data_IF_408336547356
#
_entry.id   IF_408336547356
#
_cell.length_a   1.000
_cell.length_b   1.000
_cell.length_c   1.000
_cell.angle_alpha   90.00
_cell.angle_beta   90.00
_cell.angle_gamma   90.00
#
_symmetry.space_group_name_H-M   'P 1'
#
loop_
_entity.id
_entity.type
_entity.pdbx_description
1 polymer ?
#
# COMPACT_ATOMS: atom_id res chain seq x y z
N UNK A 1 1.34 -5.55 20.81
CA UNK A 1 2.36 -5.69 19.81
C UNK A 1 2.04 -7.45 18.98
N UNK A 2 1.96 -7.41 17.80
CA UNK A 2 1.68 -8.86 17.31
C UNK A 2 3.12 -9.29 16.82
N UNK A 3 3.57 -10.44 16.95
CA UNK A 3 4.94 -10.71 16.37
C UNK A 3 4.49 -12.05 15.02
N UNK A 4 5.51 -12.28 14.19
CA UNK A 4 5.50 -13.49 13.17
C UNK A 4 6.29 -14.55 13.91
N UNK A 5 6.47 -15.49 14.70
CA UNK A 5 7.57 -16.06 14.69
C UNK A 5 7.55 -17.47 13.45
N UNK A 6 8.61 -17.13 12.85
CA UNK A 6 9.20 -18.18 11.94
C UNK A 6 10.28 -19.11 12.89
N UNK A 7 10.16 -20.42 12.35
CA UNK A 7 11.19 -21.71 12.61
C UNK A 7 11.37 -22.32 11.50
N UNK A 8 13.09 -22.85 11.51
CA UNK A 8 13.47 -23.83 10.76
C UNK A 8 14.02 -24.78 11.27
N UNK A 9 13.54 -25.75 10.36
CA UNK A 9 14.04 -27.29 10.32
C UNK A 9 15.37 -27.58 10.59
N UNK A 10 16.10 -28.51 11.22
CA UNK A 10 17.82 -28.65 11.86
C UNK A 10 18.66 -28.51 10.34
N UNK A 11 17.86 -28.88 9.39
CA UNK A 11 18.86 -29.10 8.06
C UNK A 11 18.04 -28.34 6.67
N UNK A 12 17.39 -26.95 6.97
CA UNK A 12 17.00 -26.74 5.93
C UNK A 12 18.15 -25.87 5.25
N UNK A 13 18.74 -26.28 4.24
CA UNK A 13 19.27 -25.14 3.21
C UNK A 13 18.68 -24.28 2.51
N UNK A 14 17.42 -23.63 2.66
CA UNK A 14 16.98 -22.64 2.07
C UNK A 14 15.97 -21.87 3.29
N UNK A 15 16.64 -21.74 4.58
CA UNK A 15 16.20 -21.02 5.34
C UNK A 15 15.61 -19.21 4.74
N UNK A 16 14.40 -18.96 5.28
CA UNK A 16 14.24 -17.25 4.97
C UNK A 16 15.20 -16.71 6.00
N UNK A 17 16.16 -15.53 4.95
CA UNK A 17 16.89 -14.88 5.42
C UNK A 17 16.72 -13.58 6.00
N UNK A 18 16.94 -12.86 6.65
CA UNK A 18 16.70 -11.14 6.83
C UNK A 18 17.81 -10.60 6.59
N UNK A 19 17.27 -9.90 5.02
CA UNK A 19 18.22 -9.48 4.09
C UNK A 19 19.09 -8.10 4.75
N UNK A 20 17.67 -7.31 5.15
CA UNK A 20 17.68 -5.96 6.26
C UNK A 20 16.88 -5.63 6.99
N UNK A 21 16.57 -4.92 8.09
CA UNK A 21 15.98 -3.97 8.67
C UNK A 21 16.37 -2.85 8.29
N UNK A 22 15.69 -1.84 7.50
CA UNK A 22 15.36 -0.50 7.76
C UNK A 22 14.42 -0.03 7.99
N UNK A 23 14.73 1.31 8.70
CA UNK A 23 13.55 2.08 8.95
C UNK A 23 12.65 2.82 8.05
N UNK A 24 11.53 2.59 7.81
CA UNK A 24 10.55 2.74 6.53
C UNK A 24 9.27 3.74 6.96
N UNK A 25 9.63 5.02 7.09
CA UNK A 25 8.05 5.84 7.12
C UNK A 25 6.88 4.66 6.94
N UNK A 26 6.11 5.19 7.60
CA UNK A 26 4.59 4.33 7.83
C UNK A 26 4.52 5.13 6.17
N UNK A 27 3.33 4.01 5.75
CA UNK A 27 3.24 3.52 4.24
C UNK A 27 1.77 5.08 4.33
N UNK A 28 2.03 6.06 3.50
CA UNK A 28 0.50 6.82 4.15
C UNK A 28 -0.86 6.03 2.66
N UNK A 29 -1.98 6.15 3.55
CA UNK A 29 -2.83 4.97 2.93
C UNK A 29 -2.90 5.18 1.67
N UNK A 30 -3.02 6.72 0.62
CA UNK A 30 -3.57 7.51 -0.29
C UNK A 30 -2.18 7.96 -1.20
N UNK A 31 -1.06 7.41 -0.73
CA UNK A 31 0.20 7.78 -1.76
C UNK A 31 0.50 6.34 -2.16
N UNK A 32 -0.12 5.97 -3.42
CA UNK A 32 -0.48 5.76 -4.45
C UNK A 32 0.87 4.92 -5.33
N UNK A 33 1.58 5.59 -5.84
CA UNK A 33 2.90 5.91 -6.12
C UNK A 33 4.04 5.46 -5.33
N UNK A 34 3.77 5.54 -4.36
CA UNK A 34 4.85 5.14 -2.97
C UNK A 34 5.75 6.57 -2.78
N UNK A 35 5.89 7.30 -3.03
CA UNK A 35 6.65 8.59 -3.23
C UNK A 35 6.61 9.21 -2.15
N UNK A 36 5.77 9.08 -1.08
CA UNK A 36 6.29 9.67 0.28
C UNK A 36 5.37 10.67 0.70
N UNK A 37 4.70 11.46 -0.51
CA UNK A 37 3.98 12.12 -0.52
C UNK A 37 2.59 12.66 -1.37
N UNK A 38 0.93 12.81 -0.86
CA UNK A 38 0.07 12.61 -1.27
C UNK A 38 -0.47 13.76 -2.22
N UNK A 39 -0.19 13.52 -3.68
CA UNK A 39 -0.47 14.30 -4.40
C UNK A 39 -1.13 14.63 -5.43
N UNK A 40 -0.89 15.31 -6.79
CA UNK A 40 -2.18 14.96 -7.90
C UNK A 40 -1.27 13.84 -8.50
N UNK A 41 -0.57 13.50 -8.40
CA UNK A 41 -0.13 12.12 -9.04
C UNK A 41 -0.97 10.75 -8.69
N UNK A 42 -1.08 10.92 -7.60
CA UNK A 42 -1.61 9.91 -6.79
C UNK A 42 -3.35 9.59 -7.10
N UNK A 43 -3.60 11.29 -7.27
CA UNK A 43 -5.48 10.96 -8.03
C UNK A 43 -5.58 10.84 -8.86
N UNK A 44 -4.29 10.71 -9.73
CA UNK A 44 -4.47 10.72 -11.66
C UNK A 44 -4.45 9.05 -11.87
N UNK A 45 -3.69 8.45 -10.98
CA UNK A 45 -3.52 6.91 -10.90
C UNK A 45 -5.07 6.18 -10.38
N UNK A 46 -5.53 6.99 -9.22
CA UNK A 46 -6.96 6.13 -9.02
C UNK A 46 -7.95 6.95 -9.75
N UNK A 47 -7.84 7.72 -10.55
CA UNK A 47 -8.93 7.80 -11.88
C UNK A 47 -8.67 7.28 -12.80
N UNK A 48 -7.21 6.72 -13.21
CA UNK A 48 -7.16 5.86 -14.18
C UNK A 48 -7.75 4.83 -14.22
N UNK A 49 -7.67 3.74 -13.11
CA UNK A 49 -7.80 2.50 -12.33
C UNK A 49 -9.30 2.74 -11.97
N UNK A 50 -10.30 3.37 -11.94
CA UNK A 50 -11.82 3.61 -12.01
C UNK A 50 -12.30 2.47 -12.03
N UNK A 51 -13.30 1.68 -11.36
CA UNK A 51 -13.80 0.87 -11.72
C UNK A 51 -13.93 -0.49 -10.66
N UNK A 52 -13.95 -1.37 -11.02
CA UNK A 52 -13.84 -2.79 -10.27
C UNK A 52 -12.28 -3.34 -9.75
N UNK A 53 -12.20 -3.16 -8.73
CA UNK A 53 -10.58 -3.59 -7.50
C UNK A 53 -10.28 -5.28 -8.26
N UNK A 54 -9.02 -5.27 -8.79
CA UNK A 54 -8.74 -6.34 -9.42
C UNK A 54 -8.16 -7.02 -7.74
N UNK A 55 -8.08 -8.62 -7.92
CA UNK A 55 -7.80 -9.55 -7.18
C UNK A 55 -6.75 -9.13 -6.45
N UNK A 56 -6.48 -9.06 -5.01
CA UNK A 56 -5.32 -8.23 -4.32
C UNK A 56 -5.59 -7.13 -3.63
N UNK A 57 -6.45 -6.55 -4.36
CA UNK A 57 -6.64 -5.05 -4.49
C UNK A 57 -5.48 -4.11 -4.45
N UNK A 58 -4.89 -3.50 -5.20
CA UNK A 58 -4.53 -2.28 -5.64
C UNK A 58 -4.17 -1.47 -5.02
N UNK A 59 -3.49 -0.65 -5.18
CA UNK A 59 -3.00 0.61 -4.53
C UNK A 59 -4.27 2.28 -4.51
N UNK A 60 -4.82 1.46 -5.49
CA UNK A 60 -5.67 2.85 -6.00
C UNK A 60 -7.04 2.45 -5.38
N UNK A 61 -7.43 0.99 -4.69
CA UNK A 61 -8.34 0.85 -4.07
C UNK A 61 -8.40 1.23 -2.39
N UNK A 62 -8.54 2.83 -2.10
CA UNK A 62 -7.87 3.42 -0.91
C UNK A 62 -8.61 3.20 0.36
N UNK A 63 -9.73 3.34 0.03
CA UNK A 63 -11.02 2.30 1.15
C UNK A 63 -10.63 1.30 1.41
N UNK A 64 -10.53 0.14 0.09
CA UNK A 64 -9.86 -0.98 0.93
C UNK A 64 -11.77 -1.84 0.45
N UNK A 65 -12.59 -1.35 -0.48
CA UNK A 65 -13.99 -2.05 -0.30
C UNK A 65 -14.24 -2.80 -1.66
N UNK A 66 -13.16 -3.20 -2.76
CA UNK A 66 -13.43 -3.88 -3.82
C UNK A 66 -13.43 -3.24 -5.12
N UNK A 67 -13.76 -1.73 -4.71
CA UNK A 67 -14.54 -0.64 -5.72
C UNK A 67 -13.64 0.34 -5.87
N UNK A 68 -12.89 0.55 -6.83
CA UNK A 68 -11.93 2.12 -7.12
C UNK A 68 -12.88 2.83 -7.61
N UNK A 69 -13.89 4.13 -6.80
CA UNK A 69 -14.62 4.57 -7.08
C UNK A 69 -14.25 6.07 -6.31
N UNK A 70 -15.75 6.93 -6.32
CA UNK A 70 -15.51 8.42 -5.92
C UNK A 70 -14.89 8.61 -4.64
N UNK A 71 -15.28 7.38 -3.59
CA UNK A 71 -14.66 7.50 -2.26
C UNK A 71 -13.15 7.43 -2.37
N UNK A 72 -12.51 6.78 -3.25
CA UNK A 72 -11.79 6.22 -3.10
C UNK A 72 -10.67 7.93 -3.95
N UNK A 73 -11.21 8.67 -4.43
CA UNK A 73 -10.83 9.62 -4.64
C UNK A 73 -10.99 10.85 -4.06
N UNK A 74 -12.21 10.52 -3.18
CA UNK A 74 -12.51 11.59 -1.74
C UNK A 74 -11.40 11.08 -0.85
N UNK A 75 -10.70 9.84 -0.44
CA UNK A 75 -9.64 9.67 0.45
C UNK A 75 -8.36 10.21 0.26
N UNK A 76 -7.86 10.20 -0.89
CA UNK A 76 -6.90 11.31 -1.82
C UNK A 76 -6.58 11.99 -1.00
N UNK A 77 -8.45 13.07 -1.54
CA UNK A 77 -8.28 14.23 -1.41
C UNK A 77 -8.28 14.73 0.05
N UNK A 78 -8.81 13.98 0.69
CA UNK A 78 -8.66 14.31 2.41
C UNK A 78 -7.61 13.82 2.76
N UNK A 79 -6.48 13.24 2.03
CA UNK A 79 -5.03 12.69 2.87
C UNK A 79 -3.84 13.87 1.82
N UNK A 80 -4.24 14.72 1.29
CA UNK A 80 -3.57 15.91 0.35
C UNK A 80 -2.60 17.06 1.43
N UNK A 81 -1.54 16.29 1.28
CA UNK A 81 0.01 16.42 2.33
C UNK A 81 1.17 17.08 1.61
N UNK A 82 0.49 18.12 0.81
CA UNK A 82 1.64 18.87 -0.13
C UNK A 82 0.28 19.97 -0.64
N UNK A 83 0.85 21.71 -1.05
CA UNK A 83 1.37 22.24 -1.92
C UNK A 83 1.61 21.64 -3.19
#
# INVERSE_FOLDING_TARGET
VSFVRMRNLMESQTTPEIDAIVDVAPRQAADVNFTGSVNIDDLLLVINDFGMSPAGGPATDVTRNGMINIDDILAVINAWSSP
#
